data_IF_358617440224
#
_entry.id   IF_358617440224
#
_cell.length_a   1.000
_cell.length_b   1.000
_cell.length_c   1.000
_cell.angle_alpha   90.00
_cell.angle_beta   90.00
_cell.angle_gamma   90.00
#
_symmetry.space_group_name_H-M   'P 1'
#
loop_
_entity.id
_entity.type
_entity.pdbx_description
1 polymer ?
#
# COMPACT_ATOMS: atom_id res chain seq x y z
N UNK A 1 -11.30 -11.47 20.69
CA UNK A 1 -10.67 -11.83 19.26
C UNK A 1 -10.50 -10.72 18.76
N UNK A 2 -9.49 -10.79 17.38
CA UNK A 2 -9.25 -9.45 16.49
C UNK A 2 -9.59 -10.35 15.00
N UNK A 3 -9.42 -9.06 14.28
CA UNK A 3 -9.81 -9.80 12.62
C UNK A 3 -9.02 -8.74 12.03
N UNK A 4 -8.88 -9.47 10.62
CA UNK A 4 -8.94 -8.42 9.61
C UNK A 4 -9.85 -8.09 8.52
N UNK A 5 -9.77 -7.23 8.01
CA UNK A 5 -11.33 -6.64 7.19
C UNK A 5 -10.39 -6.08 5.89
N UNK A 6 -11.26 -6.33 4.89
CA UNK A 6 -10.65 -5.56 3.11
C UNK A 6 -12.13 -4.92 2.82
N UNK A 7 -11.78 -4.37 1.75
CA UNK A 7 -13.45 -3.44 0.80
C UNK A 7 -12.47 -3.42 -0.48
N UNK A 8 -13.74 -4.11 -1.31
CA UNK A 8 -13.29 -4.22 -3.07
C UNK A 8 -14.44 -4.09 -3.39
N UNK A 9 -14.08 -3.94 -4.90
CA UNK A 9 -15.22 -4.49 -6.05
C UNK A 9 -15.33 -5.63 -6.27
N UNK A 10 -15.93 -6.01 -7.50
CA UNK A 10 -16.22 -7.09 -8.42
C UNK A 10 -15.11 -7.60 -8.99
N UNK A 11 -14.06 -6.50 -9.19
CA UNK A 11 -12.81 -6.69 -10.26
C UNK A 11 -11.52 -7.19 -9.51
N UNK A 12 -11.94 -6.61 -7.95
CA UNK A 12 -10.69 -6.45 -7.15
C UNK A 12 -10.91 -8.22 -6.39
N UNK A 13 -12.43 -8.90 -6.28
CA UNK A 13 -12.45 -9.88 -5.55
C UNK A 13 -11.70 -11.40 -4.95
N UNK A 14 -11.62 -11.04 -6.67
CA UNK A 14 -10.56 -12.77 -6.89
C UNK A 14 -9.37 -12.32 -5.74
N UNK A 15 -8.63 -10.98 -6.19
CA UNK A 15 -7.25 -10.59 -5.35
C UNK A 15 -7.47 -10.41 -3.89
N UNK A 16 -8.43 -10.07 -3.49
CA UNK A 16 -9.17 -10.29 -2.07
C UNK A 16 -8.86 -11.50 -1.32
N UNK A 17 -9.54 -12.57 -2.11
CA UNK A 17 -10.22 -13.28 -1.48
C UNK A 17 -8.72 -14.42 -1.34
N UNK A 18 -7.69 -14.44 -2.48
CA UNK A 18 -6.43 -15.30 -2.20
C UNK A 18 -5.78 -14.38 -1.32
N UNK A 19 -5.54 -13.30 -1.10
CA UNK A 19 -5.35 -12.48 0.28
C UNK A 19 -5.52 -12.64 1.09
N UNK A 20 -6.85 -12.90 1.25
CA UNK A 20 -7.80 -13.23 2.62
C UNK A 20 -7.34 -14.96 3.17
N UNK A 21 -7.61 -15.29 2.18
CA UNK A 21 -6.55 -17.08 2.50
C UNK A 21 -5.36 -16.99 2.74
N UNK A 22 -3.95 -16.01 2.32
CA UNK A 22 -2.73 -15.93 3.07
C UNK A 22 -3.07 -15.55 4.56
N UNK A 23 -3.84 -13.98 4.30
CA UNK A 23 -3.71 -13.81 5.75
C UNK A 23 -4.29 -15.19 6.82
N UNK A 24 -5.17 -15.87 6.41
CA UNK A 24 -5.99 -16.69 7.12
C UNK A 24 -4.34 -18.11 7.02
N UNK A 25 -3.99 -18.33 6.46
CA UNK A 25 -2.79 -19.40 6.37
C UNK A 25 -1.77 -18.16 7.78
N UNK A 26 -1.53 -17.45 7.48
CA UNK A 26 -0.30 -16.54 8.11
C UNK A 26 -0.91 -16.02 9.31
N UNK A 27 -1.99 -15.64 9.80
CA UNK A 27 -2.45 -15.02 10.96
C UNK A 27 -3.47 -15.90 11.87
N UNK A 28 -4.11 -17.21 11.65
CA UNK A 28 -4.75 -17.63 11.73
C UNK A 28 -6.06 -17.02 13.22
N UNK A 29 -6.85 -16.00 12.39
CA UNK A 29 -7.60 -15.03 12.41
C UNK A 29 -9.07 -14.63 11.50
N UNK A 30 -10.05 -14.17 11.90
CA UNK A 30 -11.31 -13.92 11.00
C UNK A 30 -10.92 -12.93 10.11
N UNK A 31 -10.96 -13.15 9.19
CA UNK A 31 -11.06 -12.00 7.79
C UNK A 31 -12.34 -12.04 7.29
N UNK A 32 -12.15 -10.30 7.03
CA UNK A 32 -13.91 -9.80 6.53
C UNK A 32 -13.56 -9.34 5.16
N UNK A 33 -14.15 -10.11 3.90
CA UNK A 33 -14.28 -9.56 2.67
C UNK A 33 -15.66 -8.54 2.24
N UNK A 34 -15.44 -7.44 2.28
CA UNK A 34 -16.29 -6.73 2.05
C UNK A 34 -16.61 -6.33 0.30
N UNK A 35 -17.51 -6.65 -0.19
CA UNK A 35 -17.57 -6.76 -1.74
C UNK A 35 -18.94 -6.03 -2.01
N UNK A 36 -18.42 -4.96 -2.53
CA UNK A 36 -19.76 -3.88 -3.12
C UNK A 36 -19.48 -3.33 -4.37
N UNK A 37 -20.70 -3.01 -4.36
CA UNK A 37 -20.62 -3.36 -6.66
C UNK A 37 -22.02 -4.01 -7.12
N UNK A 38 -21.77 -4.73 -7.99
CA UNK A 38 -22.41 -5.13 -9.27
C UNK A 38 -22.22 -6.86 -8.43
N UNK A 39 -23.34 -7.49 -7.61
CA UNK A 39 -23.08 -8.78 -7.08
C UNK A 39 -23.71 -9.69 -7.86
N UNK A 40 -23.63 -10.40 -8.60
CA UNK A 40 -23.92 -11.84 -9.58
C UNK A 40 -23.41 -13.03 -9.03
N UNK A 41 -24.55 -14.41 -9.30
CA UNK A 41 -23.69 -15.40 -8.97
C UNK A 41 -22.44 -15.91 -9.50
N UNK A 42 -21.82 -15.40 -10.29
CA UNK A 42 -20.51 -15.57 -10.53
C UNK A 42 -19.78 -15.18 -9.48
N UNK A 43 -19.79 -14.43 -8.54
CA UNK A 43 -18.85 -13.94 -7.42
C UNK A 43 -18.83 -15.19 -6.85
N UNK A 44 -19.28 -16.00 -6.59
CA UNK A 44 -19.01 -17.20 -5.73
C UNK A 44 -17.72 -17.86 -6.20
N UNK A 45 -17.80 -17.86 -7.69
CA UNK A 45 -16.56 -18.13 -8.55
C UNK A 45 -14.89 -17.71 -8.26
N UNK A 46 -15.57 -16.33 -7.72
CA UNK A 46 -13.93 -15.79 -7.57
C UNK A 46 -13.42 -15.84 -5.37
N UNK A 47 -14.20 -16.63 -5.12
CA UNK A 47 -14.46 -16.38 -3.10
C UNK A 47 -13.77 -18.34 -2.98
N UNK A 48 -12.48 -17.73 -2.42
CA UNK A 48 -12.07 -19.03 -1.30
C UNK A 48 -12.71 -19.63 -0.24
N UNK A 49 -13.04 -20.64 0.07
CA UNK A 49 -14.27 -21.46 1.25
C UNK A 49 -12.74 -21.90 2.14
N UNK A 50 -13.03 -20.69 3.17
CA UNK A 50 -12.62 -20.94 4.80
C UNK A 50 -13.43 -20.94 5.53
N UNK A 51 -13.14 -21.37 6.59
CA UNK A 51 -14.47 -20.81 7.89
C UNK A 51 -14.07 -19.87 8.79
N UNK A 52 -12.89 -19.37 8.43
CA UNK A 52 -12.77 -18.01 8.93
C UNK A 52 -12.17 -16.81 7.94
N UNK A 53 -12.59 -17.35 6.71
CA UNK A 53 -13.50 -16.23 5.86
C UNK A 53 -14.80 -15.56 5.89
N UNK A 54 -15.12 -14.22 5.97
CA UNK A 54 -16.39 -14.40 5.82
C UNK A 54 -16.73 -12.76 4.94
N UNK A 55 -17.44 -13.53 3.85
CA UNK A 55 -18.01 -12.33 3.35
C UNK A 55 -19.13 -11.72 3.42
N UNK A 56 -19.11 -10.18 2.53
CA UNK A 56 -20.18 -9.24 3.18
C UNK A 56 -20.47 -8.09 1.75
N UNK A 57 -21.85 -8.46 1.22
CA UNK A 57 -22.24 -8.15 -0.01
C UNK A 57 -23.06 -6.78 0.12
N UNK A 58 -22.30 -5.88 -0.30
CA UNK A 58 -23.05 -4.59 -0.30
C UNK A 58 -24.07 -3.80 1.21
N UNK A 59 -23.02 -4.41 2.11
CA UNK A 59 -23.50 -3.62 3.68
C UNK A 59 -22.70 -2.45 3.96
N UNK A 60 -21.74 -1.90 3.24
CA UNK A 60 -21.16 -0.38 3.47
C UNK A 60 -21.41 0.66 2.46
N UNK A 61 -22.09 0.48 1.01
CA UNK A 61 -22.54 1.44 0.66
C UNK A 61 -23.85 2.38 1.33
N UNK A 62 -24.95 1.75 2.19
CA UNK A 62 -25.55 2.29 2.86
C UNK A 62 -25.04 3.17 3.85
N UNK A 63 -24.04 3.51 4.08
CA UNK A 63 -23.41 4.64 5.01
C UNK A 63 -23.13 5.73 4.67
N UNK A 64 -22.63 5.14 2.81
CA UNK A 64 -21.56 6.70 2.36
C UNK A 64 -23.03 7.82 2.36
N UNK A 65 -22.60 9.09 2.44
CA UNK A 65 -23.20 10.21 2.08
C UNK A 65 -23.56 10.27 0.44
N UNK A 66 -24.43 11.05 -0.08
CA UNK A 66 -24.48 11.08 -1.27
C UNK A 66 -23.68 12.44 -1.34
N UNK A 67 -23.26 12.71 -2.91
CA UNK A 67 -22.44 13.77 -3.59
C UNK A 67 -20.78 13.10 -3.09
N UNK A 68 -20.71 12.18 -2.85
CA UNK A 68 -18.99 12.34 -1.93
C UNK A 68 -18.20 12.49 -3.41
N UNK A 69 -17.15 13.54 -4.01
CA UNK A 69 -16.04 13.57 -4.97
C UNK A 69 -15.40 12.17 -4.91
N UNK A 70 -15.10 11.44 -6.36
CA UNK A 70 -14.29 10.58 -6.74
C UNK A 70 -13.55 10.92 -7.99
N UNK A 71 -13.11 9.69 -8.55
CA UNK A 71 -11.93 10.19 -9.74
C UNK A 71 -11.54 8.39 -10.54
N UNK A 72 -11.19 8.66 -11.82
CA UNK A 72 -10.93 7.58 -12.09
C UNK A 72 -9.82 6.76 -11.34
N UNK A 73 -9.26 7.44 -10.34
CA UNK A 73 -8.21 6.32 -10.08
C UNK A 73 -8.71 5.87 -8.36
N UNK A 74 -9.96 7.07 -7.98
CA UNK A 74 -10.04 6.98 -6.71
C UNK A 74 -12.02 6.87 -6.76
N UNK A 75 -12.26 5.96 -6.85
CA UNK A 75 -13.72 5.84 -6.79
C UNK A 75 -14.44 5.62 -5.60
N UNK A 76 -15.75 6.29 -5.27
CA UNK A 76 -16.65 6.20 -4.10
C UNK A 76 -16.12 4.61 -2.81
N UNK A 77 -15.82 4.02 -3.69
CA UNK A 77 -15.36 2.55 -2.97
C UNK A 77 -14.22 2.79 -1.62
N UNK A 78 -13.46 4.18 -2.10
CA UNK A 78 -12.16 4.19 -1.08
C UNK A 78 -12.54 4.61 0.01
N UNK A 79 -13.87 5.25 0.22
CA UNK A 79 -14.18 5.76 1.52
C UNK A 79 -14.70 4.57 2.27
N UNK A 80 -15.66 3.38 1.87
CA UNK A 80 -16.01 2.53 2.55
C UNK A 80 -15.53 1.93 3.83
N UNK A 81 -14.18 1.47 3.40
CA UNK A 81 -13.26 0.99 4.35
C UNK A 81 -13.61 2.03 6.00
N UNK A 82 -14.00 3.23 6.15
CA UNK A 82 -14.47 3.73 7.29
C UNK A 82 -15.31 3.50 8.24
N UNK A 83 -16.64 2.59 7.16
CA UNK A 83 -17.60 2.58 7.92
C UNK A 83 -17.78 0.86 8.75
N UNK A 84 -16.94 -0.42 7.40
CA UNK A 84 -16.93 -1.24 7.77
C UNK A 84 -16.35 -1.70 9.38
N UNK A 85 -15.94 -1.14 10.63
CA UNK A 85 -16.03 -1.27 11.71
C UNK A 85 -17.53 -1.25 12.68
N UNK A 86 -18.43 -0.25 12.26
CA UNK A 86 -19.78 -0.61 12.65
C UNK A 86 -20.27 -1.84 12.03
N UNK A 87 -20.46 -2.46 11.36
CA UNK A 87 -20.77 -4.13 11.03
C UNK A 87 -19.57 -5.14 11.95
N UNK A 88 -18.73 -4.75 12.09
CA UNK A 88 -17.56 -5.52 12.98
C UNK A 88 -17.62 -5.51 14.47
N UNK A 89 -18.33 -5.45 15.33
CA UNK A 89 -18.61 -4.96 16.48
C UNK A 89 -18.12 -6.03 17.27
N UNK A 90 -17.82 -7.47 17.00
CA UNK A 90 -17.42 -8.10 18.21
C UNK A 90 -16.03 -8.32 18.38
N UNK A 91 -15.11 -7.04 17.63
CA UNK A 91 -14.12 -7.21 18.15
C UNK A 91 -13.14 -6.32 18.63
N UNK A 92 -11.83 -6.91 19.48
CA UNK A 92 -11.08 -6.08 20.54
C UNK A 92 -10.45 -5.40 19.66
N UNK A 93 -9.67 -5.51 18.37
CA UNK A 93 -8.84 -4.95 17.17
C UNK A 93 -9.50 -5.37 15.46
N UNK A 94 -9.11 -4.40 14.48
CA UNK A 94 -9.49 -4.22 13.49
C UNK A 94 -8.01 -3.99 12.77
N UNK A 95 -7.70 -4.72 11.79
CA UNK A 95 -6.60 -4.41 10.78
C UNK A 95 -7.76 -4.18 9.29
N UNK A 96 -7.46 -2.62 9.01
CA UNK A 96 -7.97 -2.65 7.28
C UNK A 96 -6.79 -3.38 6.89
N UNK A 97 -6.77 -4.02 5.13
CA UNK A 97 -5.75 -4.21 4.34
C UNK A 97 -6.27 -3.24 3.04
N UNK A 98 -5.12 -2.84 2.53
CA UNK A 98 -6.26 -2.68 1.02
C UNK A 98 -5.86 -4.16 0.48
N UNK A 99 -6.39 -4.55 -0.93
CA UNK A 99 -6.05 -5.52 -1.76
C UNK A 99 -4.72 -5.77 -2.53
N UNK A 100 -3.95 -4.73 -2.43
CA UNK A 100 -2.45 -4.94 -3.25
C UNK A 100 -1.79 -4.92 -2.15
N UNK A 101 -1.78 -5.58 -0.78
CA UNK A 101 -0.99 -6.27 0.08
C UNK A 101 -0.51 -7.32 0.26
N UNK A 102 0.39 -7.96 0.38
CA UNK A 102 1.22 -8.89 0.47
C UNK A 102 1.04 -9.07 2.11
N UNK A 103 0.62 -10.00 2.34
CA UNK A 103 1.02 -10.43 3.93
C UNK A 103 1.66 -11.43 4.16
N UNK A 104 3.34 -11.14 4.38
CA UNK A 104 4.48 -11.59 4.70
C UNK A 104 4.53 -12.35 5.95
N UNK A 105 4.42 -12.11 7.06
CA UNK A 105 4.67 -12.68 8.01
C UNK A 105 3.68 -11.98 9.28
N UNK A 106 3.29 -12.87 10.68
CA UNK A 106 2.43 -12.55 11.60
C UNK A 106 3.65 -11.88 12.62
N UNK A 107 2.46 -10.73 13.46
CA UNK A 107 3.16 -9.98 14.40
C UNK A 107 2.29 -9.71 15.23
N UNK A 108 2.10 -10.50 16.66
CA UNK A 108 0.90 -10.65 17.56
C UNK A 108 0.95 -9.48 18.01
N UNK A 109 2.69 -8.74 18.03
CA UNK A 109 2.74 -7.32 19.13
C UNK A 109 1.58 -6.15 18.92
N UNK A 110 1.37 -6.30 17.36
CA UNK A 110 0.56 -5.35 16.75
C UNK A 110 -1.22 -5.10 17.52
N UNK A 111 -1.69 -5.83 18.05
CA UNK A 111 -2.52 -6.02 18.82
C UNK A 111 -2.71 -5.83 20.48
N UNK A 112 -1.34 -5.81 20.84
CA UNK A 112 -0.90 -5.05 22.14
C UNK A 112 -1.07 -3.16 22.02
N UNK A 113 -0.70 -2.67 20.66
CA UNK A 113 -0.43 -1.87 20.47
C UNK A 113 -1.47 -0.67 21.04
N UNK A 114 -1.47 0.58 22.37
CA UNK A 114 -2.23 1.17 22.61
C UNK A 114 -2.48 2.29 21.51
N UNK A 115 -3.64 2.80 21.82
CA UNK A 115 -4.61 3.07 20.81
C UNK A 115 -5.49 4.30 20.90
N UNK A 116 -4.68 5.73 22.28
CA UNK A 116 -5.33 6.54 22.92
C UNK A 116 -6.42 7.02 21.71
N UNK A 117 -6.52 7.39 20.26
CA UNK A 117 -7.61 7.69 19.73
C UNK A 117 -7.81 7.19 18.92
N UNK A 118 -7.97 5.88 19.07
CA UNK A 118 -8.14 4.62 18.16
C UNK A 118 -8.36 4.58 17.18
N UNK A 119 -7.06 5.09 16.53
CA UNK A 119 -6.22 4.87 15.53
C UNK A 119 -4.59 4.55 15.57
N UNK A 120 -4.15 3.55 14.49
CA UNK A 120 -2.88 3.42 14.37
C UNK A 120 -2.72 3.56 13.05
N UNK A 121 -1.40 3.54 12.46
CA UNK A 121 -1.37 4.04 11.08
C UNK A 121 -0.01 3.76 10.65
N UNK A 122 0.80 3.99 9.90
CA UNK A 122 1.95 4.22 9.45
C UNK A 122 1.89 5.20 8.28
N UNK A 123 3.09 6.00 8.24
CA UNK A 123 3.34 7.13 7.26
C UNK A 123 3.87 6.59 5.71
N UNK A 124 3.21 7.57 5.26
CA UNK A 124 2.71 7.47 3.47
C UNK A 124 4.39 8.16 3.43
N UNK A 125 4.86 6.97 2.64
CA UNK A 125 6.49 7.32 2.34
C UNK A 125 6.85 7.93 1.16
N UNK A 126 5.70 7.50 0.29
CA UNK A 126 5.65 8.78 -1.10
C UNK A 126 5.92 9.77 -0.46
N UNK A 127 5.09 10.34 0.22
CA UNK A 127 4.97 11.71 1.21
C UNK A 127 5.87 12.06 1.83
N UNK A 128 6.96 11.20 2.34
CA UNK A 128 8.47 11.50 2.74
C UNK A 128 9.20 12.13 1.77
N UNK A 129 9.24 11.62 0.37
CA UNK A 129 9.89 12.02 -0.52
C UNK A 129 9.66 13.53 -1.47
N UNK A 130 10.52 14.34 -1.03
CA UNK A 130 10.27 15.92 -1.97
C UNK A 130 10.20 15.90 -3.16
N UNK A 131 11.03 15.08 -3.63
CA UNK A 131 11.11 14.90 -5.66
C UNK A 131 10.19 14.36 -5.68
N UNK A 132 8.71 14.11 -5.37
CA UNK A 132 7.59 13.46 -5.33
C UNK A 132 6.93 14.88 -6.24
N UNK A 133 7.41 15.49 -7.41
CA UNK A 133 6.25 16.00 -7.96
C UNK A 133 4.73 15.98 -7.33
N UNK A 134 3.30 16.77 -7.48
CA UNK A 134 2.29 16.19 -7.41
C UNK A 134 1.77 15.39 -8.85
N UNK A 135 2.20 15.45 -9.81
CA UNK A 135 2.54 14.82 -11.00
C UNK A 135 2.14 12.82 -10.51
N UNK A 136 2.48 12.51 -9.63
CA UNK A 136 2.85 11.06 -9.37
C UNK A 136 1.51 11.01 -7.92
N UNK A 137 1.16 12.23 -7.29
CA UNK A 137 0.06 11.77 -6.37
C UNK A 137 -1.22 12.31 -7.21
N UNK A 138 -1.33 13.24 -7.85
CA UNK A 138 -2.69 13.39 -8.23
C UNK A 138 -3.04 13.75 -9.92
N UNK A 139 -2.05 13.75 -10.63
CA UNK A 139 -2.22 13.39 -12.38
C UNK A 139 -2.48 14.96 -12.24
N UNK A 140 -2.52 16.04 -11.19
CA UNK A 140 -2.37 17.49 -12.11
C UNK A 140 -1.53 18.45 -12.19
N UNK A 141 -0.76 18.31 -13.18
CA UNK A 141 0.33 19.42 -13.04
C UNK A 141 0.48 20.61 -12.51
N UNK A 142 0.79 20.60 -11.22
CA UNK A 142 1.26 21.71 -9.72
C UNK A 142 2.43 21.59 -9.99
N UNK A 143 2.59 23.36 -9.53
CA UNK A 143 3.98 23.16 -8.72
C UNK A 143 3.92 23.55 -7.68
N UNK A 144 2.84 23.38 -7.24
CA UNK A 144 2.15 23.18 -5.79
C UNK A 144 3.31 22.19 -4.32
N UNK A 145 3.78 22.53 -3.75
CA UNK A 145 4.82 21.44 -2.77
C UNK A 145 3.67 20.53 -2.02
N UNK A 146 4.19 19.62 -1.10
CA UNK A 146 3.45 19.22 -0.67
C UNK A 146 2.88 19.90 0.71
N UNK A 147 3.74 20.76 1.24
CA UNK A 147 3.05 21.94 2.22
C UNK A 147 1.24 22.59 2.11
N UNK A 148 1.87 22.95 0.81
CA UNK A 148 0.53 23.63 -0.22
C UNK A 148 -0.34 22.37 0.11
N UNK A 149 0.03 21.47 -0.40
CA UNK A 149 -1.64 20.39 -0.52
C UNK A 149 -2.07 20.47 0.33
N UNK A 150 -1.23 19.72 1.91
CA UNK A 150 -1.53 19.49 3.33
C UNK A 150 -2.57 20.75 3.66
N UNK A 151 -1.62 22.14 3.50
CA UNK A 151 -2.80 23.35 3.63
C UNK A 151 -3.93 23.56 3.12
N UNK A 152 -4.08 22.86 2.05
CA UNK A 152 -5.42 23.22 1.12
C UNK A 152 -6.48 22.05 1.21
N UNK A 153 -5.89 21.07 1.79
CA UNK A 153 -7.08 20.09 2.58
C UNK A 153 -6.93 20.15 4.16
N UNK A 154 -6.67 21.29 4.46
CA UNK A 154 -6.98 21.33 6.33
C UNK A 154 -5.95 20.96 7.02
N UNK A 155 -4.51 19.91 6.40
CA UNK A 155 -4.09 19.43 7.68
C UNK A 155 -3.07 20.65 7.88
N UNK A 156 -2.49 20.65 9.12
CA UNK A 156 -2.03 21.48 9.57
C UNK A 156 -0.13 20.43 9.86
N UNK A 157 -0.59 19.13 10.75
CA UNK A 157 0.61 18.28 11.09
C UNK A 157 1.72 18.08 9.43
N UNK A 158 3.04 17.95 10.22
CA UNK A 158 3.56 17.58 9.38
C UNK A 158 3.51 16.03 8.95
N UNK A 159 3.24 15.06 9.97
CA UNK A 159 2.85 14.01 9.69
C UNK A 159 1.72 13.58 8.80
N UNK A 160 1.40 12.62 7.88
CA UNK A 160 0.52 12.36 6.75
C UNK A 160 0.57 10.45 6.47
N UNK A 161 0.00 9.93 7.32
CA UNK A 161 -0.21 8.30 6.94
C UNK A 161 -0.64 7.76 5.71
N UNK A 162 -0.40 6.18 5.01
CA UNK A 162 -1.23 5.85 4.22
C UNK A 162 -2.32 5.26 4.55
N UNK A 163 -3.48 5.33 4.04
CA UNK A 163 -4.77 4.52 4.50
C UNK A 163 -4.89 2.84 4.01
N UNK A 164 -3.33 2.62 3.22
CA UNK A 164 -3.64 1.10 3.00
C UNK A 164 -3.35 0.07 4.15
N UNK A 165 -3.22 0.49 5.40
CA UNK A 165 -3.48 -0.57 6.37
C UNK A 165 -3.67 0.63 7.81
N UNK A 166 -4.52 0.31 8.33
CA UNK A 166 -4.86 0.99 9.95
C UNK A 166 -5.25 -0.03 10.64
N UNK A 167 -4.64 -0.24 11.63
CA UNK A 167 -4.74 -0.38 12.79
C UNK A 167 -5.96 0.45 13.67
N UNK A 168 -7.11 -0.36 14.05
CA UNK A 168 -8.36 0.05 14.66
C UNK A 168 -8.86 -0.19 15.90
N UNK A 169 -9.23 0.94 16.51
CA UNK A 169 -9.78 0.37 17.63
C UNK A 169 -11.30 0.29 17.46
N UNK A 170 -12.51 -0.52 17.28
CA UNK A 170 -13.33 -0.38 17.15
C UNK A 170 -14.68 0.47 18.01
N UNK A 171 -14.09 0.10 19.00
CA UNK A 171 -14.68 1.23 20.17
C UNK A 171 -14.93 2.30 20.21
N UNK A 172 -13.49 3.36 19.89
CA UNK A 172 -12.95 4.40 19.93
C UNK A 172 -13.73 4.91 18.50
N UNK A 173 -13.42 3.70 17.72
CA UNK A 173 -13.74 4.51 16.07
C UNK A 173 -15.48 4.67 15.92
N UNK A 174 -16.85 3.90 16.71
CA UNK A 174 -18.18 3.95 16.60
C UNK A 174 -18.46 5.56 17.58
N UNK A 175 -17.35 5.98 18.28
CA UNK A 175 -17.92 7.26 18.89
C UNK A 175 -17.96 8.58 18.10
N UNK A 176 -17.74 8.45 16.75
CA UNK A 176 -17.22 9.43 15.62
C UNK A 176 -18.68 8.78 14.64
N UNK A 177 -19.32 9.87 14.69
CA UNK A 177 -20.06 10.26 13.40
C UNK A 177 -19.74 10.48 12.23
N UNK A 178 -18.73 8.99 11.66
CA UNK A 178 -18.26 9.04 10.18
C UNK A 178 -19.17 9.85 9.27
N UNK A 179 -20.13 9.74 8.94
CA UNK A 179 -20.82 10.42 7.94
C UNK A 179 -20.67 11.61 7.88
N UNK A 180 -21.26 12.51 8.84
CA UNK A 180 -21.47 14.01 8.93
C UNK A 180 -19.70 14.39 9.06
N UNK A 181 -18.80 13.58 9.68
CA UNK A 181 -17.74 14.48 9.46
C UNK A 181 -17.06 14.66 8.14
N UNK A 182 -17.03 13.40 7.55
CA UNK A 182 -16.83 13.28 6.04
C UNK A 182 -17.95 14.29 5.43
N UNK A 183 -19.20 14.34 5.28
CA UNK A 183 -20.18 15.54 4.84
C UNK A 183 -19.31 16.98 5.02
N UNK A 184 -18.84 17.20 6.19
CA UNK A 184 -18.36 18.49 6.89
C UNK A 184 -17.07 18.61 6.17
N UNK A 185 -16.13 17.84 6.26
CA UNK A 185 -15.11 17.97 5.19
C UNK A 185 -15.11 18.23 3.81
N UNK A 186 -15.77 17.25 2.94
CA UNK A 186 -15.72 17.29 1.76
C UNK A 186 -16.52 18.61 1.55
N UNK A 187 -17.90 19.40 2.31
CA UNK A 187 -18.28 20.40 1.73
C UNK A 187 -16.90 21.49 2.61
N UNK A 188 -15.96 21.79 3.08
CA UNK A 188 -15.23 22.92 3.03
C UNK A 188 -13.95 22.47 2.34
N UNK A 189 -13.20 21.23 2.02
CA UNK A 189 -11.88 20.70 1.26
C UNK A 189 -12.35 20.00 -0.14
N UNK A 190 -13.75 19.94 -0.60
CA UNK A 190 -13.54 18.52 -1.24
C UNK A 190 -12.71 19.07 -2.63
N UNK A 191 -12.91 20.06 -3.16
CA UNK A 191 -12.53 20.25 -4.35
C UNK A 191 -10.75 20.21 -4.45
N UNK A 192 -10.37 20.40 -2.87
CA UNK A 192 -8.73 19.95 -3.42
C UNK A 192 -8.56 18.97 -2.84
N UNK A 193 -9.30 18.36 -2.15
CA UNK A 193 -8.89 16.52 -1.88
C UNK A 193 -8.14 15.97 -3.14
N UNK A 194 -7.12 15.00 -2.91
CA UNK A 194 -6.28 14.37 -3.47
C UNK A 194 -6.12 13.31 -3.45
N UNK A 195 -6.01 12.66 -2.53
CA UNK A 195 -6.27 11.35 -1.55
C UNK A 195 -7.30 11.00 -1.02
N UNK A 196 -8.62 11.65 -0.88
CA UNK A 196 -9.82 11.31 -0.81
C UNK A 196 -9.91 10.55 0.95
N UNK A 197 -10.43 9.46 0.80
CA UNK A 197 -10.20 9.11 2.06
C UNK A 197 -9.22 9.54 3.32
N UNK A 198 -7.99 9.28 2.33
CA UNK A 198 -7.04 9.53 3.12
C UNK A 198 -6.60 10.56 3.91
N UNK A 199 -7.05 11.61 2.74
CA UNK A 199 -6.64 13.30 3.30
C UNK A 199 -7.76 13.23 4.33
N UNK A 200 -9.27 12.95 4.21
CA UNK A 200 -10.17 13.01 5.45
C UNK A 200 -9.53 12.68 6.72
N UNK A 201 -8.90 11.17 6.53
CA UNK A 201 -8.56 10.37 7.70
C UNK A 201 -7.55 11.10 8.48
N UNK A 202 -6.64 11.04 7.47
CA UNK A 202 -5.29 12.50 7.80
C UNK A 202 -6.06 13.66 8.74
N UNK A 203 -6.70 14.13 8.04
CA UNK A 203 -7.37 15.65 8.91
C UNK A 203 -8.03 15.16 9.83
N UNK A 204 -8.98 14.33 10.63
CA UNK A 204 -9.84 13.71 11.10
C UNK A 204 -8.77 13.57 12.32
N UNK A 205 -7.63 12.88 11.97
CA UNK A 205 -6.71 11.89 13.08
C UNK A 205 -5.61 13.19 13.33
N UNK A 206 -5.17 14.10 12.38
CA UNK A 206 -4.05 15.06 12.64
C UNK A 206 -3.53 15.04 14.12
N UNK A 207 -2.31 15.02 14.57
CA UNK A 207 -1.86 15.18 15.81
C UNK A 207 -2.05 14.20 16.62
N UNK A 208 -2.96 12.70 16.41
CA UNK A 208 -3.51 12.14 17.34
C UNK A 208 -3.37 10.49 17.11
N UNK A 209 -3.41 10.21 15.48
CA UNK A 209 -3.32 8.61 15.33
C UNK A 209 -1.22 8.44 16.10
N UNK A 210 -1.88 6.86 16.08
CA UNK A 210 -0.47 6.06 16.89
C UNK A 210 0.56 5.59 15.84
N UNK A 211 1.87 5.82 15.76
CA UNK A 211 2.72 5.37 14.62
C UNK A 211 3.10 4.65 14.81
N UNK A 212 3.21 3.65 13.69
CA UNK A 212 3.65 2.08 13.26
C UNK A 212 4.78 2.74 12.63
N UNK A 213 5.98 2.08 12.74
CA UNK A 213 7.03 1.62 11.99
C UNK A 213 6.70 0.90 10.71
N UNK A 214 7.99 1.52 9.45
CA UNK A 214 7.27 1.27 7.99
C UNK A 214 7.05 -0.24 7.77
N UNK A 215 7.60 -1.45 8.85
CA UNK A 215 7.06 -2.83 9.09
C UNK A 215 5.58 -3.18 8.91
N UNK A 216 4.95 -2.58 8.92
CA UNK A 216 4.00 -2.73 9.14
C UNK A 216 2.63 -2.15 7.95
N UNK A 217 3.79 -1.58 7.04
CA UNK A 217 3.10 -0.73 5.65
C UNK A 217 4.46 -0.64 4.91
N UNK A 218 5.11 -1.56 4.46
CA UNK A 218 6.10 -1.59 3.73
C UNK A 218 5.46 -1.29 2.50
N UNK A 219 6.28 0.04 1.86
CA UNK A 219 5.01 0.58 0.34
C UNK A 219 6.10 0.40 -0.26
N UNK A 220 5.89 0.35 -1.29
CA UNK A 220 6.74 -0.05 -3.13
C UNK A 220 7.44 0.92 -2.88
N UNK A 221 7.25 2.55 -2.72
CA UNK A 221 8.10 3.35 -2.86
C UNK A 221 9.58 3.38 -2.47
N UNK A 222 9.45 2.28 -0.78
CA UNK A 222 11.03 2.05 -0.37
C UNK A 222 11.35 0.93 -0.41
N UNK A 223 10.74 0.01 -0.94
CA UNK A 223 11.14 -0.95 -1.55
C UNK A 223 12.17 -1.23 -2.65
N UNK A 224 13.40 -1.98 -2.40
CA UNK A 224 14.55 -2.44 -2.87
C UNK A 224 15.97 -0.92 -2.50
N UNK A 225 15.43 -0.33 -1.49
CA UNK A 225 16.26 0.59 -0.86
C UNK A 225 17.30 0.14 0.49
N UNK A 226 17.07 -1.01 0.44
CA UNK A 226 17.94 -1.94 1.47
C UNK A 226 17.69 -2.23 2.57
N UNK A 227 16.30 -2.14 3.11
CA UNK A 227 15.86 -1.82 4.25
C UNK A 227 14.82 -3.05 5.13
N UNK A 228 14.95 -3.88 3.83
CA UNK A 228 14.17 -5.49 3.83
C UNK A 228 14.13 -6.26 4.88
N UNK A 229 15.47 -6.27 4.81
CA UNK A 229 15.84 -7.14 6.42
C UNK A 229 15.64 -6.22 7.17
N UNK A 230 16.34 -5.34 7.67
CA UNK A 230 16.48 -4.07 8.87
C UNK A 230 15.00 -3.91 9.58
N UNK A 231 14.20 -4.08 8.46
CA UNK A 231 12.66 -3.53 8.88
C UNK A 231 11.73 -5.49 8.88
N UNK A 232 11.97 -5.97 8.73
CA UNK A 232 11.88 -7.23 8.39
C UNK A 232 10.06 -7.17 7.94
N UNK A 233 9.70 -6.88 7.10
CA UNK A 233 8.60 -6.15 7.03
C UNK A 233 6.86 -7.42 7.29
N UNK A 234 6.46 -6.93 7.88
CA UNK A 234 4.57 -7.49 8.31
C UNK A 234 3.74 -7.45 7.05
N UNK A 235 4.18 -6.26 5.90
CA UNK A 235 2.79 -6.42 5.15
C UNK A 235 4.01 -5.72 4.54
N UNK A 236 4.25 -6.46 2.51
CA UNK A 236 4.31 -5.49 1.71
C UNK A 236 3.12 -5.03 0.76
N UNK A 237 3.34 -3.49 0.87
CA UNK A 237 2.19 -3.04 0.03
C UNK A 237 2.81 -2.95 -1.21
N UNK A 238 2.19 -3.11 -2.39
CA UNK A 238 2.27 -2.49 -3.79
C UNK A 238 1.21 -1.20 -4.16
N UNK A 239 1.63 -0.50 -3.72
CA UNK A 239 0.88 1.12 -3.49
C UNK A 239 0.99 1.59 -4.69
N UNK A 240 1.91 1.62 -5.74
CA UNK A 240 1.78 2.41 -7.37
C UNK A 240 0.89 1.37 -8.43
N UNK A 241 0.71 1.95 -9.30
CA UNK A 241 -0.17 1.57 -10.22
C UNK A 241 0.44 -0.13 -10.72
N UNK A 242 1.64 -0.24 -10.94
CA UNK A 242 2.17 -1.34 -10.98
C UNK A 242 2.38 -2.40 -9.98
N UNK A 243 1.31 -3.34 -10.48
CA UNK A 243 0.94 -4.66 -9.56
C UNK A 243 1.72 -5.54 -9.69
N UNK A 244 1.95 -6.67 -9.23
CA UNK A 244 3.05 -7.71 -9.25
C UNK A 244 2.41 -8.76 -10.17
N UNK A 245 0.98 -9.02 -9.55
CA UNK A 245 0.21 -10.09 -10.61
C UNK A 245 -0.17 -9.62 -12.32
N UNK A 246 0.34 -8.51 -12.43
CA UNK A 246 0.09 -8.19 -13.88
C UNK A 246 1.26 -8.65 -14.71
N UNK A 247 2.24 -8.84 -14.29
CA UNK A 247 3.05 -9.64 -14.80
C UNK A 247 4.39 -8.63 -15.74
N UNK A 248 4.93 -7.46 -15.14
CA UNK A 248 5.29 -6.41 -16.18
C UNK A 248 6.69 -6.63 -15.87
N UNK A 249 7.17 -7.46 -15.17
CA UNK A 249 8.71 -7.80 -14.63
C UNK A 249 9.35 -7.72 -16.14
N UNK A 250 10.87 -7.80 -16.09
CA UNK A 250 11.96 -8.15 -17.23
C UNK A 250 12.16 -9.17 -16.81
N UNK A 251 11.85 -10.80 -17.89
CA UNK A 251 12.65 -11.67 -17.56
C UNK A 251 13.78 -12.21 -17.27
N UNK A 252 14.88 -11.52 -17.95
CA UNK A 252 16.24 -11.58 -18.08
C UNK A 252 16.82 -10.89 -16.68
N UNK A 253 16.06 -10.23 -15.75
CA UNK A 253 16.37 -9.30 -14.82
C UNK A 253 15.46 -10.10 -13.65
N UNK A 254 16.47 -10.36 -12.70
CA UNK A 254 15.79 -11.26 -11.18
C UNK A 254 15.80 -9.90 -10.24
N UNK A 255 14.67 -8.97 -10.26
CA UNK A 255 14.77 -8.07 -9.27
C UNK A 255 12.84 -8.19 -8.40
N UNK A 256 12.90 -7.16 -7.44
CA UNK A 256 11.54 -7.20 -6.39
C UNK A 256 10.02 -7.26 -7.20
N UNK A 257 10.04 -6.60 -8.52
CA UNK A 257 8.90 -7.01 -9.55
C UNK A 257 8.36 -8.62 -9.79
N UNK A 258 9.44 -8.74 -10.34
CA UNK A 258 9.57 -10.12 -10.84
C UNK A 258 9.76 -11.59 -9.71
N UNK A 259 10.45 -11.74 -8.31
CA UNK A 259 10.03 -12.67 -7.39
C UNK A 259 8.89 -12.41 -6.72
N UNK A 260 8.33 -10.92 -6.54
CA UNK A 260 6.84 -10.58 -6.60
C UNK A 260 6.02 -11.07 -6.91
N UNK A 261 5.97 -11.25 -8.21
CA UNK A 261 5.19 -11.90 -8.96
C UNK A 261 5.12 -13.32 -9.53
N UNK A 262 6.32 -14.02 -8.95
CA UNK A 262 6.74 -15.55 -8.58
C UNK A 262 5.50 -15.40 -7.61
N UNK A 263 5.51 -15.23 -6.29
CA UNK A 263 4.66 -15.49 -4.68
C UNK A 263 3.27 -14.73 -4.91
N UNK A 264 3.32 -14.16 -5.77
CA UNK A 264 1.51 -14.32 -6.34
C UNK A 264 0.78 -15.21 -6.89
N UNK A 265 2.17 -15.85 -7.93
CA UNK A 265 1.64 -17.09 -8.54
C UNK A 265 1.53 -18.22 -7.74
N UNK A 266 2.40 -18.41 -6.57
CA UNK A 266 2.19 -19.26 -5.82
C UNK A 266 0.70 -19.32 -4.87
N UNK A 267 0.90 -17.79 -4.45
CA UNK A 267 -0.73 -17.66 -3.70
C UNK A 267 -1.55 -17.93 -4.15
N UNK A 268 -1.77 -17.41 -5.27
CA UNK A 268 -3.08 -18.03 -6.45
C UNK A 268 -3.20 -19.79 -6.32
N UNK A 269 -2.40 -20.49 -6.90
CA UNK A 269 -2.25 -21.33 -6.64
C UNK A 269 -2.50 -21.99 -5.37
N UNK A 270 -1.86 -21.98 -4.48
CA UNK A 270 -2.63 -22.50 -3.09
C UNK A 270 -3.93 -22.29 -2.46
N UNK A 271 -4.50 -21.29 -3.06
CA UNK A 271 -6.01 -20.61 -3.17
C UNK A 271 -6.68 -21.25 -3.94
N UNK A 272 -6.32 -22.37 -4.69
CA UNK A 272 -7.06 -22.56 -5.62
C UNK A 272 -7.11 -22.20 -7.21
N UNK A 273 -6.73 -20.63 -7.24
CA UNK A 273 -6.90 -19.88 -8.34
C UNK A 273 -5.82 -20.03 -9.42
N UNK A 274 -6.06 -19.58 -10.69
CA UNK A 274 -4.81 -19.43 -11.86
C UNK A 274 -5.31 -17.59 -11.65
N UNK A 275 -3.69 -17.21 -11.59
CA UNK A 275 -3.49 -15.32 -12.17
C UNK A 275 -3.32 -15.14 -13.24
N UNK A 276 -3.98 -16.20 -14.36
CA UNK A 276 -4.30 -16.07 -15.90
C UNK A 276 -5.31 -14.66 -15.63
N UNK A 277 -6.44 -15.10 -14.82
CA UNK A 277 -7.42 -14.12 -14.90
C UNK A 277 -7.46 -12.46 -14.67
N UNK A 278 -6.81 -12.15 -13.81
CA UNK A 278 -6.08 -11.29 -13.35
C UNK A 278 -4.70 -10.02 -13.66
N UNK A 279 -3.94 -11.44 -15.03
CA UNK A 279 -2.86 -10.55 -15.57
C UNK A 279 -3.09 -9.83 -16.53
N UNK A 280 -2.77 -8.90 -16.39
CA UNK A 280 -3.33 -7.90 -17.66
C UNK A 280 -1.66 -7.19 -17.84
N UNK A 281 -0.95 -7.97 -18.93
CA UNK A 281 0.65 -7.58 -19.20
C UNK A 281 0.68 -6.64 -20.69
N UNK A 282 1.44 -5.39 -20.17
CA UNK A 282 1.64 -4.01 -21.32
C UNK A 282 2.14 -4.45 -22.17
N UNK A 283 1.28 -4.50 -22.94
CA UNK A 283 1.73 -4.36 -24.87
C UNK A 283 3.02 -3.64 -25.16
N UNK A 284 4.03 -3.31 -25.33
CA UNK A 284 5.01 -2.28 -25.69
C UNK A 284 5.17 -2.32 -27.01
N UNK A 285 5.17 -1.27 -27.75
CA UNK A 285 4.96 -0.95 -29.04
C UNK A 285 6.75 -1.63 -29.53
N UNK A 286 6.76 -1.97 -30.71
CA UNK A 286 7.97 -2.54 -31.40
C UNK A 286 9.06 -1.09 -30.99
N UNK A 287 8.57 -0.28 -31.26
CA UNK A 287 9.65 1.33 -31.27
C UNK A 287 10.34 1.01 -29.91
N UNK A 288 9.51 1.69 -29.42
CA UNK A 288 9.85 1.23 -27.44
C UNK A 288 10.42 0.19 -27.59
N UNK A 289 10.44 -0.75 -27.18
CA UNK A 289 10.74 -1.79 -27.22
C UNK A 289 12.56 -1.89 -27.50
N UNK A 290 12.41 -1.70 -28.91
CA UNK A 290 13.77 -1.31 -29.54
C UNK A 290 14.74 -0.07 -28.97
N UNK A 291 13.93 1.29 -28.42
CA UNK A 291 14.53 1.99 -28.11
C UNK A 291 14.99 1.69 -26.12
N UNK A 292 14.16 0.65 -25.86
CA UNK A 292 14.36 0.28 -24.52
C UNK A 292 15.78 -0.43 -24.44
N UNK A 293 15.45 -1.27 -25.22
CA UNK A 293 16.85 -2.66 -25.82
C UNK A 293 17.80 -1.43 -25.85
N UNK A 294 17.92 -0.34 -26.88
CA UNK A 294 19.22 0.27 -27.60
C UNK A 294 19.71 0.99 -26.07
N UNK A 295 18.92 1.71 -25.12
CA UNK A 295 19.69 2.17 -23.94
C UNK A 295 19.83 1.37 -22.95
N UNK A 296 19.40 0.05 -22.56
CA UNK A 296 19.75 -0.97 -21.95
C UNK A 296 21.54 -1.61 -22.73
N UNK A 297 21.61 -1.39 -23.43
CA UNK A 297 22.74 -1.88 -24.32
C UNK A 297 24.05 -1.02 -24.65
N UNK A 298 23.48 0.27 -24.63
CA UNK A 298 24.05 1.28 -24.16
C UNK A 298 24.81 1.33 -22.85
N UNK A 299 23.92 1.24 -21.66
CA UNK A 299 24.36 0.95 -19.95
C UNK A 299 25.13 0.00 -19.86
N UNK A 300 25.15 -1.27 -20.60
CA UNK A 300 25.96 -2.64 -20.66
C UNK A 300 27.21 -2.49 -20.78
N UNK A 301 27.52 -1.07 -21.99
CA UNK A 301 29.05 -0.84 -22.59
C UNK A 301 29.11 0.15 -22.12
N UNK A 302 29.02 0.84 -20.92
CA UNK A 302 29.23 2.00 -19.62
C UNK A 302 28.77 3.31 -20.43
N UNK A 303 27.97 3.45 -21.73
CA UNK A 303 27.57 4.80 -21.97
C UNK A 303 25.62 5.02 -21.47
N UNK A 304 26.32 5.84 -20.12
CA UNK A 304 25.03 6.00 -19.35
C UNK A 304 24.32 7.25 -20.28
N UNK A 305 22.64 6.94 -20.26
CA UNK A 305 22.11 7.85 -21.06
C UNK A 305 22.05 8.95 -19.88
N UNK A 306 21.00 10.24 -20.48
CA UNK A 306 20.39 11.21 -19.99
C UNK A 306 19.25 10.24 -18.89
N UNK A 307 18.68 10.05 -19.53
CA UNK A 307 17.34 8.97 -18.93
C UNK A 307 17.98 8.67 -17.55
N UNK A 308 19.18 7.26 -17.88
CA UNK A 308 18.99 6.77 -16.46
C UNK A 308 20.13 7.40 -15.56
N UNK A 309 20.89 8.47 -16.28
CA UNK A 309 21.54 9.39 -15.07
C UNK A 309 20.82 10.06 -14.11
N UNK A 310 19.61 10.86 -14.76
CA UNK A 310 18.44 11.15 -13.86
C UNK A 310 17.39 10.35 -12.94
N UNK A 311 17.21 9.33 -13.41
CA UNK A 311 16.84 7.65 -12.65
C UNK A 311 17.73 7.54 -11.51
N UNK A 312 19.23 7.07 -11.89
CA UNK A 312 19.93 7.22 -10.34
C UNK A 312 20.17 8.70 -9.48
N UNK A 313 20.29 9.20 -10.12
CA UNK A 313 20.33 10.72 -9.54
C UNK A 313 18.83 10.65 -8.72
N UNK A 314 17.79 10.66 -8.70
CA UNK A 314 16.58 10.75 -8.44
C UNK A 314 16.35 9.43 -7.20
N UNK A 315 16.89 8.32 -7.30
CA UNK A 315 16.53 7.20 -6.46
C UNK A 315 17.71 7.78 -5.89
N UNK A 316 18.86 7.93 -5.29
CA UNK A 316 19.71 8.69 -4.85
C UNK A 316 19.62 9.70 -3.82
N UNK A 317 18.67 10.12 -4.32
CA UNK A 317 17.78 11.69 -3.10
C UNK A 317 17.18 11.27 -2.43
N UNK A 318 15.97 10.25 -2.81
CA UNK A 318 14.99 9.54 -2.30
C UNK A 318 15.42 8.50 -1.08
N UNK A 319 16.65 7.87 -1.70
CA UNK A 319 17.50 7.12 -0.93
C UNK A 319 17.98 8.25 0.89
N UNK A 320 18.18 8.99 0.21
CA UNK A 320 18.88 10.09 1.02
C UNK A 320 17.85 10.81 2.00
N UNK A 321 16.84 10.99 1.57
CA UNK A 321 15.24 11.38 2.47
C UNK A 321 14.61 10.05 3.07
N UNK A 322 14.35 9.15 2.58
CA UNK A 322 14.21 8.03 3.36
C UNK A 322 15.21 7.71 4.31
N UNK A 323 16.26 7.82 4.59
CA UNK A 323 17.26 7.53 5.36
C UNK A 323 17.12 8.24 6.36
N UNK A 324 17.21 9.69 5.99
CA UNK A 324 17.28 10.89 7.44
C UNK A 324 15.38 10.86 7.98
N UNK A 325 14.32 9.97 7.39
CA UNK A 325 13.42 9.71 8.16
C UNK A 325 13.35 9.01 8.64
N UNK A 326 13.81 7.73 8.41
CA UNK A 326 14.35 6.44 9.42
C UNK A 326 15.06 6.61 10.32
N UNK A 327 16.19 7.11 10.48
CA UNK A 327 17.21 7.41 11.32
C UNK A 327 16.83 8.78 12.39
N UNK A 328 15.76 9.89 12.03
CA UNK A 328 15.38 10.84 12.86
C UNK A 328 13.97 10.07 13.26
N UNK A 329 13.11 9.12 13.04
CA UNK A 329 12.39 8.29 13.53
C UNK A 329 12.43 7.66 14.59
N UNK A 330 13.19 6.82 14.36
CA UNK A 330 14.17 6.10 15.72
C UNK A 330 14.76 6.70 16.84
N UNK A 331 15.56 7.98 16.44
CA UNK A 331 16.18 8.80 17.65
C UNK A 331 15.16 9.07 18.26
N UNK A 332 13.92 9.69 17.64
CA UNK A 332 12.97 10.37 18.24
C UNK A 332 12.00 9.66 18.75
N UNK A 333 12.02 7.74 18.95
CA UNK A 333 11.58 6.54 19.44
C UNK A 333 9.81 7.26 19.39
N UNK A 334 9.32 7.59 17.98
CA UNK A 334 8.42 7.93 17.28
C UNK A 334 7.38 6.66 17.28
N UNK A 335 7.81 5.23 17.39
CA UNK A 335 6.89 4.30 16.81
C UNK A 335 6.30 3.56 17.91
N UNK A 336 5.64 2.65 18.17
CA UNK A 336 4.96 2.49 19.00
C UNK A 336 5.59 0.70 18.80
N UNK A 337 5.35 0.79 17.62
CA UNK A 337 6.37 -0.81 18.00
C UNK A 337 8.02 -0.34 17.73
N UNK A 338 8.28 -1.65 18.39
CA UNK A 338 9.38 -2.23 18.44
C UNK A 338 10.53 -2.58 16.48
N UNK A 339 11.49 -1.79 16.37
CA UNK A 339 12.71 -2.68 15.57
C UNK A 339 13.61 -3.34 16.13
N UNK A 340 14.19 -4.06 15.46
CA UNK A 340 15.14 -4.98 15.51
C UNK A 340 16.80 -4.18 15.93
N UNK A 341 17.34 -3.82 17.10
CA UNK A 341 18.60 -3.41 17.65
C UNK A 341 19.70 -4.70 17.32
N UNK A 342 20.34 -4.51 16.32
CA UNK A 342 21.35 -3.40 15.39
C UNK A 342 20.39 -3.04 14.43
N UNK A 343 19.69 -2.10 14.22
CA UNK A 343 19.15 -1.39 12.62
C UNK A 343 20.37 -1.40 11.52
N UNK A 344 20.33 -2.93 10.82
CA UNK A 344 21.47 -2.82 10.11
C UNK A 344 20.48 -3.08 8.38
N UNK A 345 20.76 -1.84 7.96
CA UNK A 345 20.85 -1.67 6.19
C UNK A 345 21.27 -2.49 5.51
N UNK A 346 20.59 -2.96 4.26
CA UNK A 346 21.90 -3.95 3.43
C UNK A 346 22.72 -1.99 2.86
N UNK A 347 23.52 -1.94 2.50
CA UNK A 347 24.88 -1.42 1.31
C UNK A 347 24.72 -1.61 0.21
N UNK A 348 24.34 -2.77 -0.34
CA UNK A 348 24.66 -3.34 -1.38
C UNK A 348 23.52 -3.72 -2.49
N UNK A 349 22.97 -2.66 -2.98
CA UNK A 349 21.58 -2.66 -3.24
C UNK A 349 22.12 -2.28 -4.58
N UNK A 350 21.77 -3.54 -6.43
CA UNK A 350 22.58 -3.25 -7.12
C UNK A 350 21.52 -2.62 -8.01
N UNK A 351 21.73 -1.74 -8.81
CA UNK A 351 21.17 -0.85 -9.36
C UNK A 351 21.02 -1.34 -11.22
N UNK A 352 20.23 -1.92 -11.85
CA UNK A 352 19.89 -1.97 -13.33
C UNK A 352 19.29 -1.11 -13.83
N UNK A 353 19.60 -0.65 -15.10
CA UNK A 353 19.08 -0.24 -15.85
C UNK A 353 18.41 -0.83 -16.75
N UNK A 354 16.96 -0.96 -16.81
CA UNK A 354 16.23 -1.64 -17.66
C UNK A 354 16.11 -1.23 -20.18
N UNK A 355 16.15 -0.03 -19.60
CA UNK A 355 16.19 1.30 -20.77
C UNK A 355 14.97 1.79 -20.59
N UNK A 356 13.72 1.68 -19.83
CA UNK A 356 13.19 2.49 -19.40
C UNK A 356 12.78 2.82 -17.66
N UNK A 357 13.25 1.62 -16.91
CA UNK A 357 13.23 2.06 -15.49
C UNK A 357 14.53 1.79 -14.86
N UNK A 358 14.64 2.70 -13.92
CA UNK A 358 16.25 1.92 -12.43
C UNK A 358 15.23 0.81 -12.00
N UNK A 359 16.17 -0.43 -11.96
CA UNK A 359 15.77 -1.29 -11.31
C UNK A 359 16.38 -1.84 -9.82
N UNK A 360 16.23 -2.25 -8.62
CA UNK A 360 16.62 -2.45 -7.67
C UNK A 360 16.61 -3.99 -7.74
N UNK A 361 17.83 -4.30 -7.84
CA UNK A 361 18.24 -6.11 -7.55
C UNK A 361 19.08 -6.27 -6.37
N UNK A 362 18.11 -6.55 -5.10
CA UNK A 362 18.23 -7.28 -4.34
C UNK A 362 19.13 -8.58 -3.77
N UNK A 363 19.98 -8.92 -3.39
CA UNK A 363 20.41 -10.61 -3.32
C UNK A 363 19.57 -11.66 -3.49
N UNK A 364 19.73 -12.83 -3.85
CA UNK A 364 18.80 -13.78 -4.16
C UNK A 364 18.43 -14.08 -2.54
N UNK A 365 19.23 -14.66 -2.11
CA UNK A 365 19.03 -14.86 -0.29
C UNK A 365 17.88 -13.52 0.21
N UNK A 366 18.09 -12.59 0.17
CA UNK A 366 17.22 -11.28 0.30
C UNK A 366 15.84 -11.33 -0.23
N UNK A 367 16.05 -11.69 -1.42
CA UNK A 367 14.23 -11.98 -2.34
C UNK A 367 13.74 -12.95 -1.49
N UNK A 368 14.30 -14.21 -1.62
CA UNK A 368 13.40 -15.28 -0.37
C UNK A 368 13.01 -14.88 0.30
N UNK A 369 14.14 -14.67 1.31
CA UNK A 369 13.99 -13.98 2.62
C UNK A 369 12.27 -12.86 3.10
N UNK A 370 11.95 -11.97 1.66
CA UNK A 370 10.98 -11.59 1.80
C UNK A 370 10.14 -11.78 1.59
N UNK A 371 9.92 -13.57 0.31
CA UNK A 371 8.56 -13.85 0.43
C UNK A 371 9.22 -15.27 1.04
N UNK A 372 9.57 -15.74 1.72
CA UNK A 372 9.18 -16.77 2.22
C UNK A 372 8.66 -16.98 4.02
#
# INVERSE_FOLDING_TARGET
MNAFFLVVDENLLEIASVQAFQLVNVWDVDIHVFIEGEITDAIESKCVFNPNIFYHCNELSKHLPKGMPESANWPKIVYLRIFAPSVLRNYQRLIYLDSDIFPRRKDEFVWTVPLPSGLGAIHDTGVVFETLSGQEFAGRNTKATKEDWLKEVGIQDTRYFNSGVLLIDPEKWREKNWADLLCSYVHIFGDNMRMFDQDFLNFTFQGHWTELSPSYNFQFSIMGFGYEIALNPVFLHFSLLDKPWLGRYVPDIFDLEQAAFVKYEEMFQDAGFSMKDVRKPLRQSKIARAKFRLRRWLSERGWVTKKERTLRNKWRIQHDELRNFIETSIASDCFADHLEDPFNRIDDVDLKFDGKKLRTCLSKDTLDSLFK
#
